data_IF_815180287055
#
_entry.id   IF_815180287055
#
_cell.length_a   1.000
_cell.length_b   1.000
_cell.length_c   1.000
_cell.angle_alpha   90.00
_cell.angle_beta   90.00
_cell.angle_gamma   90.00
#
_symmetry.space_group_name_H-M   'P 1'
#
loop_
_entity.id
_entity.type
_entity.pdbx_description
1 polymer ?
#
# COMPACT_ATOMS: atom_id res chain seq x y z
N UNK A 1 -13.50 -57.78 19.04
CA UNK A 1 -14.06 -56.61 19.83
C UNK A 1 -13.20 -55.48 20.68
N UNK A 2 -12.26 -54.60 19.89
CA UNK A 2 -11.55 -54.00 21.00
C UNK A 2 -11.45 -52.55 20.34
N UNK A 3 -12.50 -51.45 20.49
CA UNK A 3 -12.92 -49.84 20.35
C UNK A 3 -11.56 -48.59 20.22
N UNK A 4 -11.18 -48.49 19.18
CA UNK A 4 -10.05 -47.24 19.06
C UNK A 4 -10.97 -45.85 19.61
N UNK A 5 -10.61 -45.26 20.83
CA UNK A 5 -11.29 -44.25 21.16
C UNK A 5 -10.37 -42.89 20.80
N UNK A 6 -11.11 -42.24 19.60
CA UNK A 6 -10.66 -41.19 19.32
C UNK A 6 -10.71 -39.64 20.30
N UNK A 7 -8.82 -39.33 20.69
CA UNK A 7 -9.52 -37.98 21.19
C UNK A 7 -9.94 -36.98 20.92
N UNK A 8 -10.92 -36.16 21.16
CA UNK A 8 -11.73 -35.24 20.59
C UNK A 8 -10.71 -33.82 20.89
N UNK A 9 -10.65 -33.78 19.69
CA UNK A 9 -9.97 -32.06 19.57
C UNK A 9 -10.24 -30.94 20.60
N UNK A 10 -10.17 -30.30 21.60
CA UNK A 10 -11.02 -29.41 21.93
C UNK A 10 -11.02 -28.16 21.16
N UNK A 11 -12.21 -28.10 21.27
CA UNK A 11 -12.67 -26.80 20.54
C UNK A 11 -12.43 -25.35 21.49
N UNK A 12 -12.09 -24.69 21.45
CA UNK A 12 -11.98 -23.30 22.14
C UNK A 12 -13.33 -22.86 22.57
N UNK A 13 -13.71 -22.88 23.71
CA UNK A 13 -15.57 -22.21 24.29
C UNK A 13 -15.46 -21.09 23.99
N UNK A 14 -16.22 -20.40 23.19
CA UNK A 14 -16.95 -18.66 22.60
C UNK A 14 -16.96 -18.22 24.32
N UNK A 15 -16.79 -18.43 25.46
CA UNK A 15 -16.66 -17.82 26.88
C UNK A 15 -15.14 -17.17 26.77
N UNK A 16 -14.32 -17.97 26.32
CA UNK A 16 -12.77 -17.44 26.37
C UNK A 16 -12.77 -16.16 25.55
N UNK A 17 -13.24 -16.29 24.31
CA UNK A 17 -13.80 -14.73 23.28
C UNK A 17 -14.80 -14.37 23.74
N UNK A 18 -15.35 -14.36 24.71
CA UNK A 18 -16.31 -13.10 25.37
C UNK A 18 -15.67 -12.39 26.63
N UNK A 19 -14.72 -13.21 27.65
CA UNK A 19 -13.93 -12.48 28.33
C UNK A 19 -12.90 -11.27 27.49
N UNK A 20 -12.18 -11.64 26.64
CA UNK A 20 -10.92 -11.26 25.86
C UNK A 20 -11.84 -9.52 25.34
N UNK A 21 -13.09 -9.44 25.36
CA UNK A 21 -13.67 -8.26 24.60
C UNK A 21 -14.17 -7.33 25.65
N UNK A 22 -13.99 -7.48 27.29
CA UNK A 22 -14.17 -6.66 28.27
C UNK A 22 -13.30 -6.05 28.96
N UNK A 23 -12.02 -6.34 28.93
CA UNK A 23 -10.89 -5.32 29.70
C UNK A 23 -9.86 -4.26 28.67
N UNK A 24 -10.60 -4.36 27.41
CA UNK A 24 -9.56 -3.68 26.17
C UNK A 24 -9.57 -2.23 26.17
N UNK A 25 -10.21 -1.17 26.92
CA UNK A 25 -10.26 0.37 26.53
C UNK A 25 -9.38 0.44 27.32
N UNK A 26 -8.96 0.27 28.50
CA UNK A 26 -8.14 0.61 30.01
C UNK A 26 -6.46 0.38 29.39
N UNK A 27 -6.61 -0.81 28.86
CA UNK A 27 -4.79 -1.44 28.39
C UNK A 27 -4.43 -0.32 27.37
N UNK A 28 -5.72 -0.28 26.57
CA UNK A 28 -5.33 0.48 24.64
C UNK A 28 -5.28 1.81 25.08
N UNK A 29 -5.64 2.79 26.12
CA UNK A 29 -5.30 3.97 26.96
C UNK A 29 -3.57 4.14 27.30
N UNK A 30 -3.26 2.83 27.86
CA UNK A 30 -2.25 2.98 28.61
C UNK A 30 -1.82 2.72 27.98
N UNK A 31 -1.09 1.53 26.65
CA UNK A 31 -0.49 1.64 25.35
C UNK A 31 -0.46 3.15 25.04
N UNK A 32 -1.81 3.89 24.52
CA UNK A 32 -1.46 5.54 23.72
C UNK A 32 -0.97 6.38 24.75
N UNK A 33 -1.19 5.92 26.12
CA UNK A 33 -0.11 6.92 26.48
C UNK A 33 1.15 7.00 26.64
N UNK A 34 1.85 5.47 26.39
CA UNK A 34 3.26 5.16 26.61
C UNK A 34 3.62 4.99 25.31
N UNK A 35 3.21 5.02 23.82
CA UNK A 35 3.79 4.65 22.64
C UNK A 35 4.24 5.95 22.07
N UNK A 36 5.59 6.01 21.18
CA UNK A 36 6.06 7.34 20.28
C UNK A 36 5.20 7.37 18.98
N UNK A 37 5.40 5.81 18.58
CA UNK A 37 4.53 5.91 17.09
C UNK A 37 3.32 6.57 17.17
N UNK A 38 2.42 6.59 16.05
CA UNK A 38 1.84 6.86 15.51
C UNK A 38 1.10 5.83 15.37
N UNK A 39 -0.53 5.51 15.29
CA UNK A 39 -1.18 4.23 14.36
C UNK A 39 -1.98 4.37 13.49
N UNK A 40 -1.61 4.07 12.56
CA UNK A 40 -2.34 4.63 11.11
C UNK A 40 -3.26 2.93 10.81
N UNK A 41 -4.09 3.22 9.76
CA UNK A 41 -4.49 1.67 9.24
C UNK A 41 -4.07 1.72 7.54
N UNK A 42 -4.15 0.46 7.02
CA UNK A 42 -4.21 0.49 5.58
C UNK A 42 -5.86 0.16 5.44
N UNK A 43 -6.85 1.39 4.71
CA UNK A 43 -8.02 0.98 4.66
C UNK A 43 -8.16 1.93 3.38
N UNK A 44 -8.71 0.74 2.38
CA UNK A 44 -8.97 0.75 1.25
C UNK A 44 -10.55 1.35 0.83
N UNK A 45 -11.48 1.18 1.58
CA UNK A 45 -12.83 1.62 1.83
C UNK A 45 -13.07 2.37 2.41
N UNK A 46 -14.75 3.20 2.29
CA UNK A 46 -15.09 3.72 3.02
C UNK A 46 -15.74 3.06 4.70
N UNK A 47 -16.28 1.77 4.80
CA UNK A 47 -16.20 1.32 5.85
C UNK A 47 -15.29 1.09 6.64
N UNK A 48 -14.46 0.67 6.08
CA UNK A 48 -12.99 0.54 6.73
C UNK A 48 -12.26 1.39 7.60
N UNK A 49 -12.17 2.78 6.91
CA UNK A 49 -11.91 4.11 6.90
C UNK A 49 -12.73 4.25 9.14
N UNK A 50 -14.18 4.07 8.52
CA UNK A 50 -15.19 4.00 9.88
C UNK A 50 -14.68 3.34 10.79
N UNK A 51 -14.55 2.16 10.77
CA UNK A 51 -13.91 0.87 11.68
C UNK A 51 -13.01 1.34 11.92
N UNK A 52 -11.56 1.60 11.28
CA UNK A 52 -10.64 2.07 12.04
C UNK A 52 -10.39 3.74 13.05
N UNK A 53 -11.06 4.30 12.64
CA UNK A 53 -11.49 5.43 13.16
C UNK A 53 -12.05 5.40 14.78
N UNK A 54 -13.30 4.08 14.67
CA UNK A 54 -14.14 3.97 15.66
C UNK A 54 -12.88 2.70 16.77
N UNK A 55 -12.13 2.20 16.28
CA UNK A 55 -10.97 1.86 16.87
C UNK A 55 -9.38 2.28 17.12
N UNK A 56 -9.91 3.71 17.13
CA UNK A 56 -9.19 4.64 17.44
C UNK A 56 -7.41 4.85 16.59
N UNK A 57 -7.89 4.87 15.39
CA UNK A 57 -5.99 4.93 14.20
C UNK A 57 -6.30 6.86 14.16
N UNK A 58 -5.07 7.20 13.81
CA UNK A 58 -4.93 8.49 14.05
C UNK A 58 -5.11 9.06 12.50
N UNK A 59 -5.60 8.50 11.44
CA UNK A 59 -5.12 8.08 10.07
C UNK A 59 -4.98 7.24 9.00
N UNK A 60 -5.30 7.55 7.91
CA UNK A 60 -4.83 5.90 6.81
C UNK A 60 -3.32 6.37 6.43
N UNK A 61 -2.70 5.05 6.38
CA UNK A 61 -1.15 5.32 5.85
C UNK A 61 -1.37 4.71 4.91
N UNK A 62 -2.07 4.24 3.75
CA UNK A 62 -1.94 3.60 2.98
C UNK A 62 -3.77 3.05 2.61
N UNK A 63 -4.17 3.78 1.46
CA UNK A 63 -5.73 3.55 0.93
C UNK A 63 -4.67 2.98 -0.10
N UNK A 64 -5.19 1.72 -1.08
CA UNK A 64 -5.06 1.44 -2.14
C UNK A 64 -6.12 1.87 -3.39
N UNK A 65 -5.54 2.40 -4.75
CA UNK A 65 -6.71 2.73 -5.99
C UNK A 65 -7.06 1.57 -6.31
N UNK A 66 -6.12 0.67 -6.58
CA UNK A 66 -6.60 -0.66 -7.23
C UNK A 66 -7.85 -1.13 -6.63
N UNK A 67 -8.31 -1.02 -5.08
CA UNK A 67 -8.99 -2.20 -5.07
C UNK A 67 -10.81 -1.55 -5.18
N UNK A 68 -10.43 -0.13 -5.65
CA UNK A 68 -11.96 1.06 -5.96
C UNK A 68 -12.15 0.23 -7.20
N UNK A 69 -11.20 0.30 -8.00
CA UNK A 69 -10.68 -0.25 -9.85
C UNK A 69 -11.66 -1.43 -10.09
N UNK A 70 -11.51 -2.34 -9.14
CA UNK A 70 -11.62 -4.08 -8.95
C UNK A 70 -13.47 -3.98 -8.27
N UNK A 71 -14.07 -3.30 -8.69
CA UNK A 71 -15.42 -3.33 -7.93
C UNK A 71 -16.33 -3.80 -9.62
N UNK A 72 -17.51 -4.69 -9.20
CA UNK A 72 -18.06 -4.40 -10.34
C UNK A 72 -18.87 -4.14 -11.49
N UNK A 73 -19.09 -2.88 -10.83
CA UNK A 73 -19.71 -1.94 -11.68
C UNK A 73 -18.53 -1.15 -12.59
N UNK A 74 -17.69 -1.08 -11.92
CA UNK A 74 -16.53 -0.14 -12.75
C UNK A 74 -15.32 -0.97 -13.02
N UNK A 75 -14.90 -2.05 -12.86
CA UNK A 75 -13.80 -2.94 -13.81
C UNK A 75 -14.25 -2.62 -15.33
N UNK A 76 -15.57 -3.11 -16.08
CA UNK A 76 -15.52 -2.85 -17.59
C UNK A 76 -14.76 -1.73 -18.04
N UNK A 77 -15.55 -0.47 -17.36
CA UNK A 77 -14.57 0.90 -17.09
C UNK A 77 -13.52 1.20 -17.69
N UNK A 78 -12.43 0.22 -16.11
CA UNK A 78 -11.39 0.22 -16.48
C UNK A 78 -10.71 -0.73 -17.38
N UNK A 79 -11.21 -1.97 -18.13
CA UNK A 79 -11.01 -2.36 -19.10
C UNK A 79 -11.28 -1.74 -20.39
N UNK A 80 -12.06 -1.12 -20.63
CA UNK A 80 -12.29 0.42 -21.63
C UNK A 80 -11.30 1.19 -21.81
N UNK A 81 -11.03 1.52 -20.52
CA UNK A 81 -9.46 2.35 -20.73
C UNK A 81 -8.12 1.91 -21.13
N UNK A 82 -7.99 -0.01 -20.92
CA UNK A 82 -6.95 -0.46 -20.85
C UNK A 82 -7.27 -0.80 -22.62
N UNK A 83 -8.04 -1.22 -23.08
CA UNK A 83 -8.20 -1.78 -24.53
C UNK A 83 -8.75 -0.52 -25.70
N UNK A 84 -8.45 0.98 -25.38
CA UNK A 84 -8.77 1.87 -25.92
C UNK A 84 -7.35 2.41 -26.72
N UNK A 85 -7.23 2.40 -28.09
CA UNK A 85 -6.54 2.56 -28.92
C UNK A 85 -5.47 3.52 -28.64
N UNK A 86 -6.30 4.75 -28.19
CA UNK A 86 -5.62 6.37 -28.19
C UNK A 86 -5.74 6.98 -26.51
N UNK A 87 -5.19 8.10 -26.32
CA UNK A 87 -5.50 8.97 -25.76
C UNK A 87 -6.73 9.12 -24.92
N UNK A 88 -7.39 9.36 -26.62
CA UNK A 88 -8.66 10.13 -26.64
C UNK A 88 -9.22 8.97 -25.92
N UNK A 89 -9.79 8.01 -26.21
CA UNK A 89 -10.57 7.29 -25.59
C UNK A 89 -10.29 6.83 -24.55
N UNK A 90 -8.65 6.49 -24.10
CA UNK A 90 -8.52 6.09 -22.54
C UNK A 90 -9.27 7.91 -21.90
N UNK A 91 -9.05 8.57 -22.03
CA UNK A 91 -9.53 9.63 -21.96
C UNK A 91 -11.27 9.44 -21.12
N UNK A 92 -11.85 9.46 -22.30
CA UNK A 92 -13.53 8.65 -22.40
C UNK A 92 -13.96 8.04 -21.50
N UNK A 93 -12.99 7.05 -20.69
CA UNK A 93 -13.28 5.89 -20.41
C UNK A 93 -12.97 6.41 -18.84
N UNK A 94 -12.30 6.86 -18.57
CA UNK A 94 -11.08 7.02 -17.67
C UNK A 94 -12.41 8.44 -16.71
N UNK A 95 -13.10 9.29 -17.65
CA UNK A 95 -14.36 10.74 -17.21
C UNK A 95 -15.35 9.55 -16.92
N UNK A 96 -15.30 8.65 -17.13
CA UNK A 96 -16.87 7.48 -16.78
C UNK A 96 -16.75 7.04 -15.20
N UNK A 97 -15.34 6.67 -14.82
CA UNK A 97 -14.66 6.29 -13.45
C UNK A 97 -14.39 7.64 -12.84
N UNK A 98 -14.13 8.42 -12.89
CA UNK A 98 -14.20 10.05 -11.99
C UNK A 98 -14.61 9.78 -11.24
N UNK A 99 -16.47 10.31 -11.69
CA UNK A 99 -16.99 10.16 -10.47
C UNK A 99 -17.25 9.02 -9.40
N UNK A 100 -16.94 8.09 -9.51
CA UNK A 100 -17.15 6.75 -8.62
C UNK A 100 -15.43 7.47 -8.12
N UNK A 101 -14.66 6.98 -7.98
CA UNK A 101 -13.29 7.47 -7.18
C UNK A 101 -13.55 8.68 -6.29
N UNK A 102 -14.28 9.49 -7.12
CA UNK A 102 -14.36 10.79 -6.45
C UNK A 102 -15.37 11.04 -4.65
N UNK A 103 -16.39 10.04 -5.11
CA UNK A 103 -17.73 9.66 -4.62
C UNK A 103 -16.58 8.74 -3.24
N UNK A 104 -15.85 7.42 -3.71
CA UNK A 104 -15.14 6.69 -2.47
C UNK A 104 -14.68 8.01 -1.88
N UNK A 105 -13.42 8.94 -2.06
CA UNK A 105 -12.48 9.62 -1.85
C UNK A 105 -13.48 11.17 -0.58
N UNK A 106 -14.40 11.06 -1.20
CA UNK A 106 -14.56 11.84 -0.33
C UNK A 106 -16.31 11.21 0.88
N UNK A 107 -16.77 10.13 0.61
CA UNK A 107 -17.04 8.90 1.90
C UNK A 107 -15.93 8.85 3.10
N UNK A 108 -14.36 8.55 2.72
CA UNK A 108 -13.82 8.42 2.83
C UNK A 108 -13.15 9.44 3.64
N UNK A 109 -12.72 11.26 3.37
CA UNK A 109 -12.58 12.02 3.72
C UNK A 109 -13.84 12.34 4.92
N UNK A 110 -14.71 12.01 4.66
CA UNK A 110 -16.03 12.19 5.68
C UNK A 110 -15.92 11.28 7.24
N UNK A 111 -15.47 10.08 6.69
CA UNK A 111 -15.25 9.20 7.82
C UNK A 111 -13.89 9.63 8.85
N UNK A 112 -12.93 9.95 7.89
CA UNK A 112 -12.07 10.76 8.93
C UNK A 112 -11.20 11.88 8.58
N UNK A 113 -12.41 12.56 9.02
CA UNK A 113 -12.83 14.16 8.94
C UNK A 113 -11.68 14.81 10.23
N UNK A 114 -10.59 15.48 9.87
CA UNK A 114 -9.61 16.10 10.63
C UNK A 114 -8.22 15.25 10.69
N UNK A 115 -8.62 14.02 10.11
CA UNK A 115 -6.72 13.04 9.88
C UNK A 115 -6.99 12.84 8.63
N UNK A 116 -5.46 12.67 8.52
CA UNK A 116 -4.91 12.45 7.00
C UNK A 116 -5.57 11.14 6.28
N UNK A 117 -5.46 11.15 5.03
CA UNK A 117 -5.65 10.18 4.28
C UNK A 117 -4.44 9.89 3.38
N UNK A 118 -3.49 8.83 3.48
CA UNK A 118 -2.38 8.76 2.40
C UNK A 118 -3.04 7.90 1.12
N UNK A 119 -3.04 8.45 0.18
CA UNK A 119 -3.71 7.75 -0.69
C UNK A 119 -2.31 7.16 -1.75
N UNK A 120 -2.26 5.75 -2.40
CA UNK A 120 -1.26 5.37 -3.07
C UNK A 120 -2.41 5.53 -4.85
N UNK A 121 -1.50 6.03 -5.26
CA UNK A 121 -1.88 6.21 -6.70
C UNK A 121 -1.85 4.46 -7.58
N UNK A 122 -2.54 4.07 -8.80
CA UNK A 122 -2.58 2.90 -9.03
C UNK A 122 -1.39 2.33 -9.14
N UNK A 123 -0.89 0.73 -8.87
CA UNK A 123 0.20 0.58 -8.44
C UNK A 123 0.19 -0.86 -9.46
N UNK A 124 -0.64 -1.64 -9.74
CA UNK A 124 -0.69 -3.06 -10.61
C UNK A 124 -0.68 -2.60 -11.86
N UNK A 125 0.27 -3.76 -12.65
CA UNK A 125 0.31 -3.56 -13.81
C UNK A 125 -1.19 -3.91 -14.71
N UNK A 126 -1.42 -2.97 -16.02
CA UNK A 126 -2.56 -3.24 -16.36
C UNK A 126 -3.35 -4.71 -16.43
N UNK A 127 -2.25 -5.81 -17.23
CA UNK A 127 -3.18 -6.64 -18.02
C UNK A 127 -3.86 -7.70 -16.55
N UNK A 128 -3.48 -7.19 -14.88
CA UNK A 128 -4.15 -7.93 -13.97
C UNK A 128 -5.96 -7.25 -13.88
N UNK A 129 -6.39 -6.55 -14.51
CA UNK A 129 -7.81 -6.04 -14.84
C UNK A 129 -8.17 -6.65 -15.85
N UNK A 130 -7.18 -7.26 -16.61
CA UNK A 130 -7.62 -8.10 -17.78
C UNK A 130 -7.85 -9.98 -17.95
N UNK A 131 -8.09 -10.57 -16.51
CA UNK A 131 -8.30 -11.72 -16.01
C UNK A 131 -8.72 -12.91 -16.36
N UNK A 132 -9.90 -12.16 -16.76
CA UNK A 132 -11.63 -13.00 -17.35
C UNK A 132 -11.10 -13.02 -19.12
N UNK A 133 -9.96 -12.80 -19.67
CA UNK A 133 -9.46 -12.82 -20.74
C UNK A 133 -8.04 -13.78 -21.18
N UNK A 134 -7.95 -14.20 -19.98
CA UNK A 134 -6.59 -15.27 -19.89
C UNK A 134 -6.91 -16.37 -20.98
N UNK A 135 -8.13 -16.56 -21.27
CA UNK A 135 -8.30 -17.95 -22.27
C UNK A 135 -9.00 -17.67 -23.55
N UNK A 136 -9.11 -16.10 -23.99
CA UNK A 136 -9.48 -15.81 -25.21
C UNK A 136 -8.72 -16.31 -26.25
N UNK A 137 -7.64 -16.89 -26.01
CA UNK A 137 -6.93 -17.39 -27.50
C UNK A 137 -7.44 -19.06 -27.79
N UNK A 138 -8.38 -19.24 -26.36
CA UNK A 138 -8.91 -20.82 -26.90
C UNK A 138 -10.53 -20.48 -27.46
N UNK A 139 -10.87 -19.28 -26.91
CA UNK A 139 -11.73 -18.54 -27.70
C UNK A 139 -12.01 -18.59 -28.99
N UNK A 140 -10.76 -17.97 -29.13
CA UNK A 140 -10.55 -17.17 -30.72
C UNK A 140 -10.52 -18.59 -31.59
N UNK A 141 -9.43 -20.12 -31.10
CA UNK A 141 -9.08 -21.08 -31.81
C UNK A 141 -11.43 -21.86 -31.83
N UNK A 142 -11.44 -22.14 -30.99
CA UNK A 142 -12.48 -22.69 -30.87
C UNK A 142 -13.62 -21.99 -31.99
N UNK A 143 -13.91 -20.48 -32.03
CA UNK A 143 -14.48 -20.05 -32.75
C UNK A 143 -14.24 -20.04 -33.85
N UNK A 144 -12.93 -20.26 -34.70
CA UNK A 144 -12.47 -20.24 -35.69
C UNK A 144 -12.14 -21.99 -36.29
N UNK A 145 -12.47 -22.80 -35.51
CA UNK A 145 -12.77 -24.26 -35.59
C UNK A 145 -14.41 -24.88 -36.30
N UNK A 146 -15.29 -23.81 -35.11
CA UNK A 146 -16.56 -23.91 -35.71
C UNK A 146 -16.83 -23.37 -36.43
N UNK A 147 -15.96 -22.64 -37.44
CA UNK A 147 -16.76 -21.38 -38.67
C UNK A 147 -17.68 -20.19 -37.74
N UNK A 148 -17.64 -19.77 -36.73
CA UNK A 148 -18.05 -18.60 -36.17
C UNK A 148 -17.20 -17.40 -36.43
N UNK A 149 -17.70 -16.14 -37.49
CA UNK A 149 -17.05 -15.51 -38.27
C UNK A 149 -18.00 -14.58 -37.72
N UNK A 150 -17.38 -13.09 -37.76
CA UNK A 150 -17.61 -11.96 -37.33
C UNK A 150 -17.18 -10.80 -35.97
N UNK A 151 -18.29 -10.01 -35.69
CA UNK A 151 -17.68 -9.00 -34.90
C UNK A 151 -17.29 -9.51 -33.53
N UNK A 152 -17.59 -10.63 -33.01
CA UNK A 152 -17.47 -10.97 -31.72
C UNK A 152 -16.29 -11.44 -32.28
N UNK A 153 -15.68 -12.18 -32.82
CA UNK A 153 -14.22 -13.11 -33.15
C UNK A 153 -13.44 -11.64 -33.55
N UNK A 154 -13.41 -10.68 -33.96
CA UNK A 154 -12.82 -9.90 -34.62
C UNK A 154 -12.68 -8.47 -32.88
N UNK A 155 -13.52 -8.64 -32.14
CA UNK A 155 -13.34 -8.20 -30.75
C UNK A 155 -12.42 -8.94 -29.80
N UNK A 156 -12.82 -10.47 -29.76
CA UNK A 156 -11.76 -11.35 -29.57
C UNK A 156 -10.15 -11.20 -30.00
N UNK A 157 -10.30 -11.05 -30.75
CA UNK A 157 -8.68 -11.10 -31.53
C UNK A 157 -8.20 -9.45 -31.61
N UNK A 158 -8.93 -8.80 -31.27
CA UNK A 158 -8.61 -7.31 -30.41
C UNK A 158 -8.07 -7.33 -28.95
N UNK A 159 -9.00 -8.04 -28.40
CA UNK A 159 -8.83 -8.16 -26.83
C UNK A 159 -6.92 -9.10 -26.79
N UNK A 160 -7.12 -10.39 -27.54
CA UNK A 160 -5.98 -11.18 -27.90
C UNK A 160 -4.47 -10.15 -27.93
N UNK A 161 -4.70 -9.62 -29.06
CA UNK A 161 -3.41 -8.25 -29.52
C UNK A 161 -3.37 -7.68 -28.11
N UNK A 162 -4.01 -6.98 -27.96
CA UNK A 162 -4.10 -6.62 -26.39
C UNK A 162 -3.44 -6.74 -25.65
N UNK A 163 -3.86 -7.94 -24.64
CA UNK A 163 -3.36 -8.73 -24.20
C UNK A 163 -1.36 -9.27 -24.25
N UNK A 164 -1.55 -9.32 -25.72
CA UNK A 164 0.08 -9.82 -26.20
C UNK A 164 1.03 -8.46 -25.62
N UNK A 165 0.32 -7.79 -26.58
CA UNK A 165 0.92 -6.15 -25.80
C UNK A 165 1.15 -5.67 -24.31
N UNK A 166 0.38 -6.22 -23.52
CA UNK A 166 0.92 -6.13 -22.28
C UNK A 166 1.18 -6.96 -21.22
N UNK A 167 1.65 -7.95 -21.73
CA UNK A 167 2.42 -8.88 -21.55
C UNK A 167 3.62 -9.11 -21.07
N UNK A 168 3.59 -9.16 -19.62
CA UNK A 168 5.32 -9.40 -19.43
C UNK A 168 5.87 -10.22 -18.46
N UNK A 169 7.05 -11.16 -19.03
CA UNK A 169 7.88 -12.32 -18.01
C UNK A 169 7.94 -12.05 -16.47
N UNK A 170 8.20 -10.77 -16.38
CA UNK A 170 8.17 -10.31 -14.95
C UNK A 170 6.91 -8.90 -14.62
N UNK A 171 6.17 -9.67 -14.01
CA UNK A 171 4.53 -7.95 -13.80
C UNK A 171 5.01 -7.19 -12.59
N UNK A 172 5.92 -7.94 -11.69
CA UNK A 172 6.34 -7.13 -10.16
C UNK A 172 7.50 -6.22 -10.72
N UNK A 173 8.22 -6.59 -11.81
CA UNK A 173 9.16 -5.32 -12.15
C UNK A 173 9.10 -4.92 -13.34
N UNK A 174 7.85 -4.77 -13.85
CA UNK A 174 7.37 -4.47 -15.41
C UNK A 174 6.96 -3.05 -15.07
N UNK A 175 5.80 -2.73 -16.37
CA UNK A 175 5.38 -1.36 -16.75
C UNK A 175 4.24 -0.90 -15.57
N UNK A 176 4.76 -1.13 -14.12
CA UNK A 176 3.17 -0.38 -13.16
C UNK A 176 4.21 0.85 -12.51
N UNK A 177 3.20 1.29 -11.33
CA UNK A 177 3.48 1.77 -10.28
C UNK A 177 3.57 3.40 -11.00
N UNK A 178 4.61 4.31 -10.60
CA UNK A 178 4.58 5.27 -11.53
C UNK A 178 5.54 5.15 -12.86
N UNK A 179 6.11 4.16 -13.36
CA UNK A 179 6.19 4.09 -14.87
C UNK A 179 4.89 4.11 -15.70
N UNK A 180 3.76 3.69 -15.58
CA UNK A 180 2.56 3.67 -15.63
C UNK A 180 2.20 4.89 -16.16
N UNK A 181 2.14 5.38 -14.74
CA UNK A 181 1.65 6.68 -14.70
C UNK A 181 2.68 7.72 -15.54
N UNK A 182 3.68 7.85 -15.76
CA UNK A 182 4.25 8.35 -16.80
C UNK A 182 4.48 8.38 -18.09
N UNK A 183 4.02 6.93 -18.33
CA UNK A 183 4.01 6.73 -19.60
C UNK A 183 2.09 6.46 -20.03
N UNK A 184 1.08 6.75 -19.18
CA UNK A 184 -0.29 7.23 -19.30
C UNK A 184 -0.79 8.58 -17.93
N UNK A 185 -0.50 9.61 -18.65
CA UNK A 185 -0.43 10.56 -17.62
C UNK A 185 -1.95 11.14 -17.55
N UNK A 186 -3.12 10.52 -18.13
CA UNK A 186 -4.33 10.67 -18.18
C UNK A 186 -4.76 9.94 -16.77
N UNK A 187 -3.97 8.74 -16.58
CA UNK A 187 -4.99 8.01 -15.48
C UNK A 187 -4.36 8.79 -14.18
N UNK A 188 -3.12 9.51 -14.35
CA UNK A 188 -2.22 10.34 -12.64
C UNK A 188 -3.72 11.50 -13.02
N UNK A 189 -3.76 12.24 -14.19
CA UNK A 189 -4.34 13.18 -14.15
C UNK A 189 -5.78 13.16 -13.51
N UNK A 190 -6.80 11.49 -13.70
CA UNK A 190 -7.83 11.31 -13.20
C UNK A 190 -8.27 11.37 -12.06
N UNK A 191 -7.05 10.41 -11.52
CA UNK A 191 -6.92 10.34 -9.80
C UNK A 191 -6.42 11.14 -9.26
N UNK A 192 -6.01 11.89 -9.68
CA UNK A 192 -5.75 13.49 -8.80
C UNK A 192 -6.57 14.38 -8.92
N UNK A 193 -7.63 14.33 -10.26
CA UNK A 193 -9.06 15.37 -10.05
C UNK A 193 -9.94 14.56 -8.89
N UNK A 194 -9.69 12.96 -8.92
CA UNK A 194 -11.02 12.48 -8.37
C UNK A 194 -10.81 12.80 -6.45
N UNK A 195 -9.11 12.80 -6.50
CA UNK A 195 -8.57 12.96 -4.35
C UNK A 195 -8.81 14.68 -4.42
N UNK A 196 -8.82 15.46 -5.33
CA UNK A 196 -8.81 16.62 -4.82
C UNK A 196 -10.72 17.02 -4.90
N UNK A 197 -10.79 16.92 -5.91
CA UNK A 197 -12.03 17.13 -6.07
C UNK A 197 -12.60 16.98 -5.08
N UNK A 198 -12.70 15.79 -4.30
CA UNK A 198 -13.58 15.43 -3.54
C UNK A 198 -12.77 15.85 -1.86
N UNK A 199 -11.84 16.01 -1.98
CA UNK A 199 -11.44 17.02 -0.76
C UNK A 199 -12.01 18.52 -0.89
N UNK A 200 -12.04 19.07 -1.58
CA UNK A 200 -13.12 20.30 -2.22
C UNK A 200 -14.27 20.12 -1.89
N UNK A 201 -14.73 19.21 -2.13
CA UNK A 201 -16.41 18.73 -1.97
C UNK A 201 -16.45 18.82 -0.63
N UNK A 202 -15.85 18.22 0.37
CA UNK A 202 -15.72 17.52 1.77
C UNK A 202 -15.78 18.78 2.33
N UNK A 203 -14.47 19.72 1.58
CA UNK A 203 -14.27 21.34 2.57
C UNK A 203 -15.61 22.36 2.80
N UNK A 204 -16.39 21.85 1.89
CA UNK A 204 -17.96 22.59 1.26
C UNK A 204 -18.70 21.99 2.29
N UNK A 205 -18.78 21.12 2.79
CA UNK A 205 -19.86 20.45 4.21
C UNK A 205 -19.25 20.71 5.45
N UNK A 206 -17.94 21.24 5.48
CA UNK A 206 -17.19 21.75 6.77
C UNK A 206 -16.24 20.33 7.19
N UNK A 207 -16.28 19.40 6.55
CA UNK A 207 -15.55 18.40 6.37
C UNK A 207 -13.64 18.84 6.52
N UNK A 208 -13.18 18.71 7.53
CA UNK A 208 -11.45 18.79 7.49
C UNK A 208 -10.72 17.61 6.73
N UNK A 209 -10.93 17.77 5.13
CA UNK A 209 -10.33 16.81 4.74
C UNK A 209 -8.41 17.19 4.51
N UNK A 210 -7.49 15.99 4.90
CA UNK A 210 -6.78 15.77 4.53
C UNK A 210 -5.55 15.17 3.94
N UNK A 211 -5.58 14.88 2.82
CA UNK A 211 -5.25 14.22 1.11
C UNK A 211 -3.65 14.20 1.22
N UNK A 212 -3.27 13.27 1.09
CA UNK A 212 -1.80 12.90 0.78
C UNK A 212 -1.83 11.98 -0.04
N UNK A 213 -0.37 12.54 -1.26
CA UNK A 213 -0.87 11.76 -2.27
C UNK A 213 0.81 11.16 -2.98
N UNK A 214 0.31 9.73 -3.06
CA UNK A 214 1.59 9.17 -2.97
C UNK A 214 1.69 7.96 -4.25
N UNK A 215 3.25 7.95 -4.50
CA UNK A 215 3.52 7.72 -5.76
C UNK A 215 3.93 6.41 -5.73
N UNK A 216 3.79 5.81 -6.34
CA UNK A 216 4.47 4.06 -5.80
C UNK A 216 5.84 3.67 -6.84
N UNK A 217 6.37 2.88 -6.36
CA UNK A 217 7.51 2.07 -7.24
C UNK A 217 8.83 3.57 -7.62
N UNK A 218 8.99 4.46 -6.93
CA UNK A 218 9.80 5.56 -7.63
C UNK A 218 11.43 4.97 -7.41
N UNK A 219 12.15 5.46 -8.13
CA UNK A 219 13.30 4.24 -8.27
C UNK A 219 14.73 5.93 -8.53
N UNK A 220 13.85 6.96 -9.32
CA UNK A 220 15.03 7.58 -9.34
C UNK A 220 14.46 9.35 -9.70
N UNK A 221 15.53 10.44 -9.28
CA UNK A 221 15.07 11.55 -9.01
C UNK A 221 13.91 11.93 -10.66
N UNK A 222 14.33 11.93 -11.59
CA UNK A 222 13.50 12.08 -13.04
C UNK A 222 12.24 11.95 -12.78
N UNK A 223 12.11 10.58 -12.52
CA UNK A 223 10.65 9.61 -12.17
C UNK A 223 9.85 10.87 -11.58
N UNK A 224 10.49 11.16 -10.37
CA UNK A 224 9.89 12.06 -8.90
C UNK A 224 9.61 13.17 -9.25
N UNK A 225 10.42 14.06 -10.51
CA UNK A 225 10.53 15.23 -10.46
C UNK A 225 9.41 15.26 -11.51
N UNK A 226 9.14 14.49 -12.50
CA UNK A 226 8.09 14.66 -13.71
C UNK A 226 6.53 14.41 -13.08
N UNK A 227 6.43 13.46 -12.13
CA UNK A 227 5.39 13.07 -11.35
C UNK A 227 4.76 14.05 -10.18
N UNK A 228 5.70 15.17 -9.74
CA UNK A 228 5.46 16.05 -9.01
C UNK A 228 4.55 17.34 -9.71
N UNK A 229 5.63 17.56 -10.60
CA UNK A 229 5.20 18.44 -11.91
C UNK A 229 3.48 18.40 -12.45
N UNK A 230 3.14 16.93 -12.90
CA UNK A 230 2.31 16.41 -13.60
C UNK A 230 1.32 16.38 -12.48
N UNK A 231 1.70 16.32 -11.03
CA UNK A 231 0.62 16.44 -9.63
C UNK A 231 0.48 17.42 -9.55
N UNK A 232 1.26 19.08 -9.63
CA UNK A 232 1.11 20.26 -9.46
C UNK A 232 -0.06 20.92 -10.08
N UNK A 233 0.72 20.22 -11.72
CA UNK A 233 -0.52 21.13 -13.02
C UNK A 233 -2.18 20.53 -12.43
N UNK A 234 -1.82 19.15 -12.80
CA UNK A 234 -3.71 19.26 -12.01
C UNK A 234 -4.15 19.93 -11.01
N UNK A 235 -3.21 19.32 -9.89
CA UNK A 235 -3.67 20.24 -9.50
C UNK A 235 -3.92 21.80 -9.37
N UNK A 236 -3.75 22.97 -9.59
CA UNK A 236 -3.56 23.97 -10.17
C UNK A 236 -4.94 23.85 -10.88
N UNK A 237 -5.13 23.23 -11.96
CA UNK A 237 -6.30 23.28 -12.74
C UNK A 237 -7.39 22.94 -11.79
N UNK A 238 -7.19 21.94 -11.25
CA UNK A 238 -8.88 21.55 -9.97
C UNK A 238 -8.89 23.23 -9.34
N UNK A 239 -8.61 23.27 -9.11
CA UNK A 239 -8.11 24.52 -7.88
C UNK A 239 -8.63 25.71 -8.55
N UNK A 240 -8.16 25.98 -10.07
CA UNK A 240 -8.77 26.92 -11.05
C UNK A 240 -9.97 26.93 -11.53
N UNK A 241 -10.53 25.58 -11.54
CA UNK A 241 -12.00 25.30 -12.37
C UNK A 241 -12.68 24.72 -11.44
N UNK A 242 -12.25 24.98 -9.89
CA UNK A 242 -13.28 25.10 -8.48
C UNK A 242 -13.51 25.94 -8.23
N UNK A 243 -12.53 27.15 -8.42
CA UNK A 243 -12.42 28.58 -7.50
C UNK A 243 -12.21 28.42 -6.07
N UNK A 244 -11.54 26.94 -5.83
CA UNK A 244 -11.13 26.99 -3.84
C UNK A 244 -9.90 26.01 -3.90
N UNK A 245 -9.01 26.32 -3.38
CA UNK A 245 -8.25 25.08 -2.73
C UNK A 245 -7.88 24.62 -1.85
N UNK A 246 -7.68 23.39 -1.80
CA UNK A 246 -7.26 22.79 -0.60
C UNK A 246 -6.05 22.09 -0.39
N UNK A 247 -5.40 22.11 0.69
CA UNK A 247 -4.39 21.50 1.04
C UNK A 247 -3.54 20.53 0.92
N UNK A 248 -2.76 19.81 0.10
CA UNK A 248 -2.82 18.51 -0.11
C UNK A 248 -1.52 18.45 0.69
N UNK A 249 -1.09 17.36 0.29
CA UNK A 249 0.55 17.04 0.42
C UNK A 249 1.34 15.70 -0.31
N UNK A 250 2.64 15.94 -1.28
CA UNK A 250 3.14 15.20 -2.22
C UNK A 250 4.44 14.55 -1.36
N UNK A 251 3.88 13.38 -1.79
CA UNK A 251 5.16 12.03 -0.82
C UNK A 251 5.40 10.78 -2.20
N UNK A 252 5.64 10.07 -1.74
CA UNK A 252 6.79 8.76 -2.46
C UNK A 252 6.58 7.44 -1.25
N UNK A 253 5.99 6.38 -2.06
CA UNK A 253 6.42 5.17 -1.16
C UNK A 253 7.95 4.61 -1.40
N UNK A 254 8.63 4.21 -0.69
CA UNK A 254 10.07 4.10 -0.42
C UNK A 254 10.22 2.32 -0.53
N UNK A 255 10.03 1.48 -1.56
CA UNK A 255 10.17 0.48 -2.19
C UNK A 255 11.12 -0.59 -2.96
N UNK A 256 11.60 0.58 -3.93
CA UNK A 256 12.92 0.50 -4.48
C UNK A 256 14.06 0.20 -3.86
N UNK A 257 15.34 -0.38 -3.99
CA UNK A 257 16.66 -0.56 -3.22
C UNK A 257 17.11 0.77 -3.69
N UNK A 258 17.28 1.36 -5.11
CA UNK A 258 17.23 2.25 -5.46
C UNK A 258 17.29 3.86 -4.82
N UNK A 259 15.95 3.45 -4.78
CA UNK A 259 15.05 4.81 -3.81
C UNK A 259 15.86 5.01 -2.47
N UNK A 260 15.62 3.75 -1.70
CA UNK A 260 16.36 3.72 -0.56
C UNK A 260 18.10 4.31 0.04
N UNK A 261 18.85 4.17 -1.30
CA UNK A 261 20.33 4.70 -1.56
C UNK A 261 20.37 6.41 -1.52
N UNK A 262 19.22 6.44 -2.72
CA UNK A 262 19.52 8.12 -2.86
C UNK A 262 17.98 8.94 -2.00
N UNK A 263 17.87 8.54 -1.02
CA UNK A 263 16.78 8.92 -0.14
C UNK A 263 16.61 10.03 0.43
N UNK A 264 17.94 10.59 0.19
CA UNK A 264 18.24 11.95 0.90
C UNK A 264 17.94 12.92 -0.41
N UNK A 265 18.35 12.80 -1.79
CA UNK A 265 17.56 13.36 -2.62
C UNK A 265 15.92 13.07 -2.91
N UNK A 266 15.73 12.09 -2.83
CA UNK A 266 13.97 12.17 -2.71
C UNK A 266 13.39 12.65 -1.77
N UNK A 267 13.62 13.00 -0.50
CA UNK A 267 13.66 13.77 0.45
C UNK A 267 13.67 15.05 0.58
N UNK A 268 14.07 15.75 -0.82
CA UNK A 268 13.88 16.97 -1.41
C UNK A 268 12.71 17.59 -2.06
N UNK A 269 12.07 16.58 -2.68
CA UNK A 269 10.50 16.96 -3.40
C UNK A 269 9.59 16.07 -2.44
N UNK A 270 9.47 15.54 -1.33
CA UNK A 270 8.50 15.16 -0.32
C UNK A 270 8.70 15.16 0.68
N UNK A 271 7.16 15.19 1.30
CA UNK A 271 6.87 15.67 2.64
C UNK A 271 6.41 14.72 2.90
N UNK A 272 6.63 13.26 3.10
CA UNK A 272 6.61 12.08 3.65
C UNK A 272 6.98 11.04 2.74
N UNK A 273 7.36 9.82 3.38
CA UNK A 273 7.95 8.28 3.09
C UNK A 273 7.06 7.74 3.29
N UNK A 274 6.63 6.45 3.12
CA UNK A 274 5.68 5.45 3.43
C UNK A 274 6.44 4.20 2.87
N UNK A 275 7.33 2.92 3.94
CA UNK A 275 8.10 1.95 2.88
C UNK A 275 6.99 0.77 3.13
N UNK A 276 7.19 1.04 1.52
CA UNK A 276 6.28 -0.59 1.34
C UNK A 276 6.84 -2.07 1.28
N UNK A 277 7.49 -2.45 2.22
CA UNK A 277 8.25 -3.34 2.85
C UNK A 277 8.29 -4.68 2.21
N UNK A 278 7.14 -5.13 1.46
CA UNK A 278 6.69 -6.33 0.75
C UNK A 278 7.80 -5.90 -0.43
N UNK A 279 7.42 -5.41 -1.31
CA UNK A 279 8.46 -4.46 -2.77
C UNK A 279 9.48 -4.76 -2.63
N UNK A 280 10.14 -3.84 -0.98
CA UNK A 280 11.51 -3.62 -1.23
C UNK A 280 11.88 -5.33 -0.31
N UNK A 281 11.61 -6.02 0.18
CA UNK A 281 11.82 -7.55 0.40
C UNK A 281 12.26 -7.78 -0.82
N UNK A 282 10.93 -8.16 -1.77
CA UNK A 282 10.97 -9.04 -2.96
C UNK A 282 12.20 -8.48 -3.81
N UNK A 283 12.65 -7.35 -3.82
CA UNK A 283 14.17 -6.15 -4.39
C UNK A 283 14.89 -6.43 -3.98
N UNK A 284 15.29 -6.65 -2.69
CA UNK A 284 16.47 -6.54 -1.74
C UNK A 284 16.89 -8.00 -1.55
N UNK A 285 15.89 -9.27 -1.28
CA UNK A 285 16.51 -10.39 -1.74
C UNK A 285 16.37 -11.43 -2.92
N UNK A 286 15.80 -10.56 -3.74
CA UNK A 286 15.81 -10.83 -5.71
C UNK A 286 14.76 -12.03 -5.61
N UNK A 287 13.85 -12.10 -4.56
CA UNK A 287 12.78 -13.30 -4.27
C UNK A 287 11.08 -12.67 -5.20
N UNK A 288 10.53 -13.74 -6.15
CA UNK A 288 9.04 -13.21 -6.24
C UNK A 288 8.16 -13.89 -4.62
N UNK A 289 7.43 -12.84 -4.35
CA UNK A 289 6.56 -13.57 -2.91
C UNK A 289 5.64 -15.10 -2.52
N UNK A 290 4.53 -15.01 -4.13
CA UNK A 290 3.94 -15.73 -4.87
C UNK A 290 4.34 -16.85 -5.11
N UNK A 291 5.67 -16.79 -5.60
CA UNK A 291 6.44 -17.83 -5.92
C UNK A 291 7.28 -18.86 -4.85
N UNK A 292 8.16 -18.12 -4.22
CA UNK A 292 8.61 -17.94 -2.97
C UNK A 292 7.55 -19.18 -2.25
N UNK A 293 6.45 -18.34 -1.58
CA UNK A 293 5.28 -18.97 -1.09
C UNK A 293 5.16 -20.72 -1.36
N UNK A 294 4.68 -20.75 -2.68
CA UNK A 294 4.44 -21.81 -3.68
C UNK A 294 5.69 -22.94 -3.37
N UNK A 295 6.57 -22.65 -3.32
CA UNK A 295 8.20 -23.34 -3.67
C UNK A 295 8.74 -23.78 -2.82
N UNK A 296 10.00 -22.44 -2.20
CA UNK A 296 10.84 -23.12 -1.37
C UNK A 296 11.25 -22.28 -0.03
N UNK A 297 9.83 -21.46 0.19
CA UNK A 297 10.07 -20.63 1.18
C UNK A 297 10.03 -21.16 2.77
N UNK A 298 8.59 -21.82 2.49
CA UNK A 298 8.68 -22.75 3.60
C UNK A 298 9.86 -23.90 4.09
N UNK A 299 10.66 -24.44 3.27
CA UNK A 299 11.28 -25.32 3.42
C UNK A 299 12.77 -24.45 3.80
N UNK A 300 12.71 -23.41 3.56
CA UNK A 300 13.96 -22.52 3.92
C UNK A 300 13.85 -22.18 5.88
N UNK A 301 12.93 -22.03 6.23
CA UNK A 301 12.40 -21.55 7.83
C UNK A 301 12.12 -23.27 8.71
N UNK A 302 11.52 -24.03 8.21
CA UNK A 302 11.89 -25.95 8.28
C UNK A 302 13.35 -25.83 8.75
N UNK A 303 14.21 -25.69 7.56
CA UNK A 303 15.49 -26.50 7.71
C UNK A 303 16.34 -25.36 8.50
N UNK A 304 15.47 -23.73 9.28
CA UNK A 304 16.62 -22.91 9.53
C UNK A 304 17.38 -22.07 8.57
N UNK A 305 17.70 -21.91 7.66
CA UNK A 305 18.20 -21.56 6.25
C UNK A 305 18.25 -19.99 6.74
N UNK A 306 16.67 -19.58 6.94
CA UNK A 306 16.26 -18.48 7.09
C UNK A 306 15.50 -18.18 8.95
N UNK A 307 15.75 -17.57 9.54
CA UNK A 307 14.75 -17.56 10.73
C UNK A 307 13.68 -17.32 10.82
N UNK A 308 12.87 -16.47 9.97
CA UNK A 308 11.26 -16.30 9.62
C UNK A 308 11.49 -16.34 8.62
N UNK A 309 9.77 -16.26 7.67
CA UNK A 309 9.25 -15.47 6.42
C UNK A 309 9.50 -13.80 6.71
N UNK A 310 10.45 -13.40 5.73
CA UNK A 310 10.87 -12.12 5.44
C UNK A 310 9.43 -11.60 5.08
N UNK A 311 8.55 -12.20 4.71
CA UNK A 311 7.01 -11.21 4.38
C UNK A 311 6.61 -11.08 5.48
N UNK A 312 6.62 -11.82 6.71
CA UNK A 312 6.03 -11.63 7.77
C UNK A 312 7.00 -11.05 9.12
N UNK A 313 8.19 -11.08 9.06
CA UNK A 313 9.08 -10.69 9.89
C UNK A 313 10.11 -9.96 8.67
N UNK A 314 9.87 -8.58 9.40
CA UNK A 314 11.23 -7.47 8.62
C UNK A 314 12.17 -8.32 8.72
N UNK A 315 13.04 -8.40 8.12
CA UNK A 315 14.35 -9.12 7.21
C UNK A 315 15.63 -7.56 8.29
N UNK A 316 16.14 -7.72 9.01
CA UNK A 316 16.70 -6.54 9.89
C UNK A 316 17.88 -6.47 9.12
N UNK A 317 18.41 -7.44 8.77
CA UNK A 317 20.07 -7.22 8.39
C UNK A 317 19.90 -7.17 6.92
N UNK A 318 19.34 -7.56 5.96
CA UNK A 318 19.10 -6.69 4.93
C UNK A 318 18.34 -5.97 4.27
N UNK A 319 17.00 -6.08 4.67
CA UNK A 319 15.99 -5.02 4.47
C UNK A 319 16.03 -3.72 5.11
N UNK A 320 16.33 -3.68 6.00
CA UNK A 320 16.37 -2.94 7.74
C UNK A 320 17.82 -2.17 7.25
N UNK A 321 18.45 -2.74 6.92
CA UNK A 321 19.62 -2.11 6.98
C UNK A 321 19.71 -1.05 6.01
N UNK A 322 19.26 -1.34 4.61
CA UNK A 322 19.02 -0.47 3.06
C UNK A 322 17.75 -0.13 3.62
N UNK A 323 16.52 0.07 4.34
CA UNK A 323 15.76 0.78 4.42
C UNK A 323 16.26 2.08 6.11
N UNK A 324 17.39 1.99 6.47
CA UNK A 324 17.98 2.80 6.92
C UNK A 324 18.40 4.44 6.63
N UNK A 325 17.34 5.12 6.50
CA UNK A 325 17.62 6.00 5.90
C UNK A 325 18.69 6.80 7.19
N UNK A 326 19.84 7.66 5.78
CA UNK A 326 20.65 8.82 6.29
C UNK A 326 20.08 9.97 7.28
N UNK A 327 19.92 10.57 8.40
CA UNK A 327 19.65 11.70 8.60
C UNK A 327 18.39 12.25 7.66
N UNK A 328 17.54 11.67 8.03
CA UNK A 328 16.47 12.68 6.66
C UNK A 328 16.01 13.76 7.34
N UNK A 329 15.42 14.91 6.64
CA UNK A 329 14.75 16.49 7.22
C UNK A 329 14.55 16.28 8.24
N UNK A 330 13.94 16.90 9.34
CA UNK A 330 14.01 17.13 10.30
C UNK A 330 12.10 16.97 10.86
N UNK A 331 11.85 17.53 9.32
CA UNK A 331 10.37 18.08 9.03
C UNK A 331 9.50 16.54 7.98
N UNK A 332 10.46 15.74 7.82
CA UNK A 332 9.61 14.34 6.50
C UNK A 332 9.27 13.84 7.51
N UNK A 333 8.24 13.05 7.43
CA UNK A 333 7.41 12.50 8.28
C UNK A 333 7.13 10.75 7.23
N UNK A 334 7.86 9.97 8.27
CA UNK A 334 8.42 8.20 8.08
C UNK A 334 6.61 7.64 8.45
N UNK A 335 6.43 6.80 7.49
CA UNK A 335 5.35 5.77 7.97
C UNK A 335 5.69 4.43 7.29
N UNK A 336 5.77 3.44 7.98
CA UNK A 336 5.90 2.13 7.20
C UNK A 336 4.27 1.14 7.14
N UNK A 337 4.11 0.52 6.28
CA UNK A 337 3.05 0.05 5.50
C UNK A 337 3.83 -1.58 6.10
N UNK A 338 2.99 -1.98 7.13
CA UNK A 338 3.43 -3.20 7.98
C UNK A 338 1.56 -4.40 7.37
N UNK A 339 2.09 -5.07 6.71
CA UNK A 339 1.13 -6.43 5.69
C UNK A 339 0.68 -7.09 7.21
N UNK A 340 1.43 -7.35 8.23
CA UNK A 340 1.39 -8.13 9.40
C UNK A 340 2.68 -7.23 10.61
N UNK A 341 1.80 -6.67 11.69
CA UNK A 341 2.23 -6.63 12.96
C UNK A 341 3.24 -7.71 13.61
N UNK A 342 4.73 -7.89 12.56
CA UNK A 342 5.18 -8.66 13.00
C UNK A 342 6.13 -8.40 14.41
N UNK A 343 5.99 -9.30 15.30
CA UNK A 343 6.56 -9.39 16.52
C UNK A 343 7.75 -9.26 16.69
N UNK A 344 8.16 -8.37 17.64
CA UNK A 344 9.72 -7.82 16.98
C UNK A 344 10.65 -9.18 18.13
N UNK A 345 11.24 -9.78 17.47
CA UNK A 345 11.88 -10.84 18.48
C UNK A 345 13.58 -10.11 18.76
N UNK A 346 13.32 -10.30 19.98
CA UNK A 346 14.95 -9.61 20.29
C UNK A 346 16.21 -10.04 19.92
N UNK A 347 16.38 -9.60 18.95
CA UNK A 347 17.65 -10.36 18.18
C UNK A 347 18.73 -9.18 18.52
N UNK A 348 19.91 -9.58 19.06
CA UNK A 348 20.86 -8.40 19.37
C UNK A 348 21.51 -8.75 17.92
N UNK A 349 21.85 -7.88 17.16
CA UNK A 349 22.38 -7.53 16.13
C UNK A 349 23.77 -6.75 16.97
N UNK A 350 25.11 -7.30 16.46
CA UNK A 350 26.29 -6.66 16.53
C UNK A 350 26.64 -5.47 15.25
N UNK A 351 26.91 -4.39 15.72
CA UNK A 351 26.64 -2.98 15.35
C UNK A 351 28.39 -2.79 14.43
N UNK A 352 27.75 -2.10 12.92
CA UNK A 352 28.69 -1.42 12.11
C UNK A 352 28.59 0.07 13.03
N UNK A 353 29.30 0.79 13.03
CA UNK A 353 29.00 1.96 13.39
C UNK A 353 28.47 2.94 12.96
N UNK A 354 27.19 3.46 13.74
CA UNK A 354 26.32 4.82 13.13
C UNK A 354 25.25 5.14 14.17
N UNK A 355 24.99 6.20 14.64
CA UNK A 355 24.46 6.50 15.64
C UNK A 355 23.32 6.86 14.92
N UNK A 356 22.31 5.90 14.86
CA UNK A 356 20.87 6.37 13.64
C UNK A 356 19.75 7.22 15.00
N UNK A 357 19.65 8.15 14.74
CA UNK A 357 18.65 8.81 15.78
C UNK A 357 17.00 9.52 14.56
N UNK A 358 16.57 8.81 13.91
CA UNK A 358 15.33 9.72 13.59
C UNK A 358 14.91 10.50 14.92
N UNK A 359 14.51 12.34 14.27
CA UNK A 359 14.22 13.15 14.66
C UNK A 359 12.36 12.94 14.88
N UNK A 360 11.78 12.15 13.54
CA UNK A 360 10.57 12.31 13.53
C UNK A 360 10.13 10.83 13.80
N UNK A 361 8.55 11.45 14.34
CA UNK A 361 7.79 10.39 15.39
C UNK A 361 7.35 9.67 13.89
N UNK A 362 7.91 7.91 13.79
CA UNK A 362 7.64 7.62 12.68
C UNK A 362 5.68 6.81 13.35
N UNK A 363 4.72 6.14 11.93
CA UNK A 363 3.98 5.91 12.14
C UNK A 363 4.13 4.43 11.64
N UNK A 364 2.69 3.73 12.20
CA UNK A 364 2.80 2.20 11.79
C UNK A 364 1.10 2.22 10.78
N UNK A 365 0.99 1.27 9.59
CA UNK A 365 -0.19 1.12 9.36
C UNK A 365 -0.68 -0.36 9.22
N UNK A 366 -1.07 -0.64 10.18
CA UNK A 366 -1.95 -2.18 9.76
C UNK A 366 -2.90 -2.80 9.46
N UNK A 367 -3.76 -3.34 8.85
CA UNK A 367 -4.52 -3.27 8.57
C UNK A 367 -5.94 -3.31 9.89
N UNK A 368 -7.12 -2.50 10.08
CA UNK A 368 -8.05 -1.63 10.46
C UNK A 368 -8.23 -2.81 12.12
N UNK A 369 -8.34 -4.20 11.49
CA UNK A 369 -8.36 -5.24 12.62
C UNK A 369 -7.35 -5.18 13.64
N UNK A 370 -6.32 -4.91 12.97
CA UNK A 370 -5.51 -4.61 14.37
C UNK A 370 -4.70 -3.85 14.89
N UNK A 371 -5.58 -2.61 14.35
CA UNK A 371 -5.04 -1.13 15.23
C UNK A 371 -4.99 -1.48 16.67
N UNK A 372 -5.95 -2.56 17.25
CA UNK A 372 -6.42 -2.81 18.95
C UNK A 372 -4.39 -3.21 18.99
N UNK A 373 -3.75 -4.03 18.51
CA UNK A 373 -2.56 -5.04 18.57
C UNK A 373 -1.23 -4.02 19.24
N UNK A 374 -1.71 -2.77 18.88
CA UNK A 374 -0.56 -1.64 19.10
C UNK A 374 0.32 -1.81 20.70
N UNK A 375 -0.44 -3.00 21.29
CA UNK A 375 0.40 -3.49 22.32
C UNK A 375 2.48 -3.21 22.62
N UNK A 376 2.60 -4.25 21.58
CA UNK A 376 4.23 -4.51 21.62
C UNK A 376 5.22 -4.75 20.29
N UNK A 377 4.60 -3.87 18.86
CA UNK A 377 5.58 -3.89 18.08
C UNK A 377 6.10 -2.28 17.43
N UNK A 378 7.13 -2.15 18.65
CA UNK A 378 7.94 -1.08 18.13
C UNK A 378 8.95 -1.32 16.99
N UNK A 379 9.06 -1.48 15.31
CA UNK A 379 10.31 -2.15 14.32
C UNK A 379 11.36 -0.80 15.41
N UNK A 380 12.02 -2.29 15.31
CA UNK A 380 13.79 -1.38 15.61
C UNK A 380 14.35 -0.44 15.00
N UNK A 381 13.65 -0.31 13.96
CA UNK A 381 14.11 1.21 12.58
C UNK A 381 14.37 2.09 14.13
N UNK A 382 13.45 2.27 14.69
CA UNK A 382 13.17 3.48 15.71
C UNK A 382 13.33 3.98 16.73
N UNK A 383 14.73 2.74 17.61
CA UNK A 383 14.66 2.72 19.11
C UNK A 383 16.16 2.21 19.34
N UNK A 384 16.97 3.18 19.76
CA UNK A 384 18.10 2.97 20.62
C UNK A 384 17.37 2.02 21.60
N UNK A 385 17.85 1.20 22.06
CA UNK A 385 18.21 0.13 23.39
C UNK A 385 18.28 0.80 24.43
N UNK A 386 17.37 1.22 25.20
CA UNK A 386 18.06 1.60 26.58
C UNK A 386 18.82 0.91 27.67
N UNK A 387 20.54 1.31 27.39
CA UNK A 387 20.86 0.00 27.94
C UNK A 387 22.37 1.19 28.18
N UNK A 388 21.51 2.08 29.15
CA UNK A 388 22.93 3.09 29.18
C UNK A 388 22.38 3.16 30.97
N UNK A 389 22.37 2.53 32.27
CA UNK A 389 22.72 3.08 33.46
C UNK A 389 22.84 1.42 34.19
N UNK A 390 24.50 1.22 34.12
CA UNK A 390 25.14 0.18 34.86
C UNK A 390 24.61 0.88 36.59
N UNK A 391 23.44 -0.26 36.52
CA UNK A 391 22.89 0.09 38.68
C UNK A 391 24.31 -0.90 38.41
N UNK A 392 24.76 -0.30 39.44
CA UNK A 392 26.56 -0.54 40.43
C UNK A 392 25.85 -0.88 41.54
N UNK A 393 25.18 -2.10 42.27
CA UNK A 393 24.37 -2.68 43.60
C UNK A 393 26.18 -2.33 44.14
N UNK A 394 26.31 -1.63 44.98
CA UNK A 394 27.37 -1.48 46.33
C UNK A 394 26.38 -2.27 47.25
N UNK A 395 26.55 -3.36 48.02
CA UNK A 395 26.44 -3.85 49.20
C UNK A 395 25.52 -4.13 50.34
#
# INVERSE_FOLDING_TARGET
MRRGGRRARHRPSKARDARRRQDHPQLLSWADKRRKLGVWVNADTPGECRLARELGAEGVGLARTEHMFREAERLPIVQDMILANDTAGRKRALAKLLPFQQGDFREMYEAMDGLPVVIRLIDPPLHEFLREYADVDIDIAVARATGQNGADLQDKERIYRRLEQLHEDNPMLGLRGCRLLLVYPEILEMQIRAILGAAIDSAEKGIKAKPEIMMPLVATMGELDRLEANVTEVAEQVFKERGKRVEYKFGTMIEIPRACIIADQIATKTEFFSFGTNDLTQTVLGISRDDAQKSFLTRYVEEKIIPADPFQVLDRDGVGAIGALPRARPHLRIAFDVSRAGRATRGRASRPGGDYRPRSLGRLSPSPSRAPERVDSCPAVACPSQSSRPRRCRL
#
